data_IF_283126858262
#
_entry.id   IF_283126858262
#
_cell.length_a   1.000
_cell.length_b   1.000
_cell.length_c   1.000
_cell.angle_alpha   90.00
_cell.angle_beta   90.00
_cell.angle_gamma   90.00
#
_symmetry.space_group_name_H-M   'P 1'
#
loop_
_entity.id
_entity.type
_entity.pdbx_description
1 polymer ?
#
# COMPACT_ATOMS: atom_id res chain seq x y z
N UNK A 1 46.40 -7.87 27.72
CA UNK A 1 46.76 -8.43 27.05
C UNK A 1 46.32 -8.94 25.62
N UNK A 2 46.56 -8.14 24.29
CA UNK A 2 48.07 -7.56 23.75
C UNK A 2 47.26 -6.69 22.57
N UNK A 3 46.90 -5.92 22.17
CA UNK A 3 47.64 -5.03 21.11
C UNK A 3 48.06 -5.73 19.85
N UNK A 4 47.65 -5.34 18.86
CA UNK A 4 47.79 -3.75 17.35
C UNK A 4 47.64 -4.25 16.32
N UNK A 5 46.60 -3.02 15.42
CA UNK A 5 46.72 -2.20 14.39
C UNK A 5 46.24 -0.97 14.07
N UNK A 6 47.01 -0.25 14.56
CA UNK A 6 46.12 1.55 14.03
C UNK A 6 47.13 1.18 12.55
N UNK A 7 46.33 1.48 11.72
CA UNK A 7 47.07 2.01 10.45
C UNK A 7 46.79 3.48 10.13
N UNK A 8 48.07 4.18 10.03
CA UNK A 8 48.31 5.44 9.58
C UNK A 8 47.53 6.29 9.06
N UNK A 9 46.62 7.23 9.31
CA UNK A 9 46.10 8.51 8.85
C UNK A 9 46.51 9.71 9.34
N UNK A 10 48.33 9.44 8.77
CA UNK A 10 49.15 9.98 9.13
C UNK A 10 49.75 10.95 7.46
N UNK A 11 49.31 10.67 6.53
CA UNK A 11 49.92 11.21 5.33
C UNK A 11 49.02 12.15 4.47
N UNK A 12 47.78 12.84 5.44
CA UNK A 12 47.17 13.67 4.55
C UNK A 12 48.19 15.31 4.81
N UNK A 13 48.58 15.37 6.05
CA UNK A 13 48.89 16.62 6.28
C UNK A 13 50.19 17.55 5.70
N UNK A 14 51.56 16.56 4.97
CA UNK A 14 52.02 17.06 4.02
C UNK A 14 52.01 17.23 3.00
N UNK A 15 50.87 17.89 2.38
CA UNK A 15 50.64 18.12 0.78
C UNK A 15 50.07 19.58 0.95
N UNK A 16 49.79 20.12 1.64
CA UNK A 16 49.28 21.63 2.12
C UNK A 16 50.54 22.74 1.99
N UNK A 17 51.56 22.51 2.55
CA UNK A 17 52.79 23.49 2.32
C UNK A 17 52.97 23.85 0.89
N UNK A 18 52.76 22.70 -0.29
CA UNK A 18 53.43 22.74 -1.31
C UNK A 18 52.48 23.75 -2.03
N UNK A 19 51.05 23.93 -1.97
CA UNK A 19 50.41 24.52 -2.54
C UNK A 19 50.34 26.29 -2.44
N UNK A 20 50.75 26.51 -0.84
CA UNK A 20 51.17 28.08 -0.60
C UNK A 20 52.06 28.51 -1.74
N UNK A 21 53.27 27.76 -2.15
CA UNK A 21 54.34 28.53 -2.55
C UNK A 21 53.91 28.82 -4.52
N UNK A 22 52.99 28.00 -4.84
CA UNK A 22 52.18 28.09 -6.53
C UNK A 22 51.09 29.39 -5.95
N UNK A 23 50.81 30.09 -5.04
CA UNK A 23 49.90 31.34 -4.74
C UNK A 23 50.86 32.49 -4.82
N UNK A 24 51.81 32.62 -4.97
CA UNK A 24 52.84 33.84 -4.44
C UNK A 24 53.49 34.09 -6.02
N UNK A 25 53.33 33.49 -7.00
CA UNK A 25 53.82 33.56 -8.57
C UNK A 25 52.57 34.02 -9.23
N UNK A 26 51.47 33.87 -8.95
CA UNK A 26 50.21 34.24 -9.70
C UNK A 26 50.04 35.90 -9.65
N UNK A 27 50.23 36.43 -8.56
CA UNK A 27 49.73 38.12 -8.97
C UNK A 27 50.35 39.03 -9.34
N UNK A 28 50.84 38.46 -10.35
CA UNK A 28 51.75 39.08 -11.19
C UNK A 28 50.55 39.08 -12.95
N UNK A 29 49.31 39.59 -12.71
CA UNK A 29 48.98 39.32 -14.37
C UNK A 29 47.62 40.34 -13.99
N UNK A 30 47.69 41.88 -13.58
CA UNK A 30 47.07 42.70 -13.61
C UNK A 30 46.74 43.19 -15.12
N UNK A 31 45.75 42.30 -15.48
CA UNK A 31 44.84 43.35 -16.66
C UNK A 31 43.60 42.58 -16.84
N UNK A 32 43.11 42.95 -16.58
CA UNK A 32 41.15 43.51 -17.04
C UNK A 32 40.30 44.48 -16.30
N UNK A 33 40.34 45.97 -15.69
CA UNK A 33 39.87 46.42 -15.44
C UNK A 33 38.45 46.95 -15.92
N UNK A 34 38.11 46.57 -16.84
CA UNK A 34 37.11 47.02 -18.23
C UNK A 34 35.76 45.64 -17.98
N UNK A 35 35.99 44.24 -17.05
CA UNK A 35 34.84 43.50 -17.07
C UNK A 35 33.98 43.51 -15.38
N UNK A 36 34.44 44.21 -14.87
CA UNK A 36 33.82 44.02 -13.23
C UNK A 36 32.97 45.29 -12.89
N UNK A 37 32.55 46.52 -14.33
CA UNK A 37 31.61 47.36 -13.86
C UNK A 37 30.61 46.98 -13.87
N UNK A 38 30.19 46.02 -15.14
CA UNK A 38 29.13 45.18 -15.29
C UNK A 38 28.44 44.68 -14.05
N UNK A 39 29.35 43.45 -13.70
CA UNK A 39 28.77 42.39 -12.95
C UNK A 39 28.73 43.48 -11.25
N UNK A 40 29.31 44.65 -11.14
CA UNK A 40 29.27 45.08 -9.54
C UNK A 40 27.87 46.12 -9.44
N UNK A 41 26.59 46.02 -11.00
CA UNK A 41 26.02 46.98 -11.03
C UNK A 41 24.85 45.86 -10.85
N UNK A 42 24.99 44.71 -11.25
CA UNK A 42 24.27 43.40 -11.08
C UNK A 42 24.06 42.56 -9.22
N UNK A 43 25.15 42.81 -8.79
CA UNK A 43 25.05 42.35 -7.26
C UNK A 43 24.48 43.57 -6.16
N UNK A 44 24.71 44.76 -6.84
CA UNK A 44 24.28 46.04 -6.48
C UNK A 44 22.46 45.87 -6.22
N UNK A 45 22.56 45.73 -7.86
CA UNK A 45 20.43 45.47 -7.99
C UNK A 45 20.00 43.85 -6.96
N UNK A 46 20.74 42.94 -7.05
CA UNK A 46 20.14 41.91 -6.05
C UNK A 46 20.31 42.29 -4.77
N UNK A 47 21.19 42.95 -4.00
CA UNK A 47 21.01 43.71 -2.68
C UNK A 47 20.34 44.74 -2.27
N UNK A 48 19.65 45.84 -3.58
CA UNK A 48 18.60 46.00 -3.25
C UNK A 48 17.05 45.62 -3.11
N UNK A 49 16.95 44.39 -4.38
CA UNK A 49 15.95 43.69 -3.82
C UNK A 49 16.13 42.53 -2.92
N UNK A 50 17.04 42.41 -2.13
CA UNK A 50 17.25 41.38 -0.78
C UNK A 50 16.54 42.39 0.20
N UNK A 51 16.78 43.96 -0.10
CA UNK A 51 16.76 44.78 1.39
C UNK A 51 15.08 44.87 1.24
N UNK A 52 14.53 45.14 -0.31
CA UNK A 52 13.24 45.32 -0.44
C UNK A 52 12.54 44.54 0.04
N UNK A 53 12.94 42.72 0.17
CA UNK A 53 12.26 42.01 0.58
C UNK A 53 12.64 41.59 2.35
N UNK A 54 13.46 42.05 2.94
CA UNK A 54 14.02 42.36 4.13
C UNK A 54 12.67 43.32 4.73
N UNK A 55 12.88 44.59 4.43
CA UNK A 55 11.76 45.59 4.56
C UNK A 55 10.13 44.70 4.30
N UNK A 56 9.96 44.33 3.14
CA UNK A 56 8.47 43.89 3.38
C UNK A 56 8.28 42.84 4.14
N UNK A 57 9.18 41.74 4.50
CA UNK A 57 8.98 40.84 5.34
C UNK A 57 8.90 41.45 6.83
N UNK A 58 9.74 42.34 6.87
CA UNK A 58 9.87 43.17 8.31
C UNK A 58 8.46 43.80 8.43
N UNK A 59 7.40 44.42 7.40
CA UNK A 59 6.15 45.11 7.74
C UNK A 59 5.32 44.32 8.07
N UNK A 60 5.62 42.75 6.50
CA UNK A 60 4.24 41.70 7.26
C UNK A 60 4.41 41.25 8.46
N UNK A 61 5.59 40.79 9.29
CA UNK A 61 5.62 40.43 10.79
C UNK A 61 5.05 41.84 11.70
N UNK A 62 5.30 42.78 11.59
CA UNK A 62 4.69 44.43 12.32
C UNK A 62 3.40 44.13 12.45
N UNK A 63 2.59 44.20 10.98
CA UNK A 63 1.15 44.43 10.39
C UNK A 63 0.74 42.65 11.39
N UNK A 64 1.40 41.36 11.37
CA UNK A 64 0.61 40.38 12.10
C UNK A 64 0.94 40.43 13.44
N UNK A 65 1.64 40.77 14.03
CA UNK A 65 2.18 41.09 15.76
C UNK A 65 0.56 42.17 16.16
N UNK A 66 0.26 43.06 15.49
CA UNK A 66 -0.38 43.96 15.30
C UNK A 66 -2.05 43.14 15.19
N UNK A 67 -2.19 42.40 14.61
CA UNK A 67 -3.32 41.28 14.01
C UNK A 67 -3.59 40.76 15.32
N UNK A 68 -2.49 39.95 15.94
CA UNK A 68 -2.47 39.16 17.10
C UNK A 68 -2.89 39.62 18.40
N UNK A 69 -2.62 41.16 18.46
CA UNK A 69 -2.95 41.72 19.52
C UNK A 69 -4.62 42.26 19.35
N UNK A 70 -4.61 42.64 18.28
CA UNK A 70 -5.83 42.77 18.00
C UNK A 70 -7.13 41.26 18.88
N UNK A 71 -6.61 40.33 17.80
CA UNK A 71 -7.49 38.67 17.96
C UNK A 71 -7.37 38.86 19.79
N UNK A 72 -6.27 39.18 20.29
CA UNK A 72 -6.66 39.02 22.24
C UNK A 72 -7.34 39.69 22.27
N UNK A 73 -7.23 41.02 21.71
CA UNK A 73 -8.20 42.38 22.39
C UNK A 73 -9.63 41.65 22.80
N UNK A 74 -10.19 40.97 21.33
CA UNK A 74 -11.46 40.21 21.44
C UNK A 74 -11.83 39.15 22.91
N UNK A 75 -10.50 38.78 23.83
CA UNK A 75 -10.72 37.87 24.62
C UNK A 75 -10.84 38.54 25.71
N UNK A 76 -10.95 39.87 25.95
CA UNK A 76 -11.00 40.83 26.86
C UNK A 76 -10.68 40.33 28.17
N UNK A 77 -9.27 40.07 28.09
CA UNK A 77 -9.05 39.04 29.68
C UNK A 77 -8.41 40.28 30.83
N UNK A 78 -8.33 41.72 30.27
CA UNK A 78 -8.66 42.72 31.51
C UNK A 78 -10.18 43.55 31.87
N UNK A 79 -11.06 43.04 31.26
CA UNK A 79 -12.28 43.69 31.13
C UNK A 79 -12.65 45.60 31.14
N UNK A 80 -11.44 45.92 30.09
CA UNK A 80 -10.97 47.24 30.04
C UNK A 80 -11.85 47.53 29.03
N UNK A 81 -12.77 47.07 28.24
CA UNK A 81 -13.60 47.20 26.80
C UNK A 81 -14.79 47.27 27.38
N UNK A 82 -15.82 47.87 27.22
CA UNK A 82 -17.06 47.62 27.01
C UNK A 82 -17.54 46.29 26.02
N UNK A 83 -18.43 45.43 26.55
CA UNK A 83 -18.80 44.19 25.91
C UNK A 83 -19.36 44.84 24.54
N UNK A 84 -20.29 45.45 24.54
CA UNK A 84 -20.87 46.34 23.24
C UNK A 84 -19.89 46.02 21.94
N UNK A 85 -18.20 47.03 22.85
CA UNK A 85 -17.14 47.10 21.84
C UNK A 85 -16.43 46.06 21.38
N UNK A 86 -16.64 45.28 22.32
CA UNK A 86 -15.70 43.75 21.81
C UNK A 86 -16.61 42.78 20.72
N UNK A 87 -18.02 42.95 20.96
CA UNK A 87 -18.65 42.40 19.99
C UNK A 87 -18.92 42.62 18.31
N UNK A 88 -18.82 44.29 18.45
CA UNK A 88 -18.34 44.91 17.07
C UNK A 88 -17.33 44.43 16.68
N UNK A 89 -16.20 44.63 17.66
CA UNK A 89 -15.08 44.14 16.88
C UNK A 89 -14.82 43.12 16.58
N UNK A 90 -15.38 42.44 17.20
CA UNK A 90 -15.55 40.54 16.84
C UNK A 90 -16.64 40.51 15.42
N UNK A 91 -17.77 40.44 14.98
CA UNK A 91 -17.82 40.96 13.89
C UNK A 91 -17.21 41.99 13.21
N UNK A 92 -16.56 42.69 13.11
CA UNK A 92 -15.45 43.71 12.22
C UNK A 92 -14.42 42.42 11.57
N UNK A 93 -14.10 41.83 12.65
CA UNK A 93 -12.73 40.66 12.45
C UNK A 93 -13.38 39.85 11.11
N UNK A 94 -14.69 39.24 11.88
CA UNK A 94 -15.20 38.77 10.74
C UNK A 94 -15.60 38.94 9.64
N UNK A 95 -15.80 40.24 9.75
CA UNK A 95 -16.37 40.76 8.16
C UNK A 95 -15.23 40.72 7.50
N UNK A 96 -13.55 41.44 7.82
CA UNK A 96 -12.72 41.38 7.59
C UNK A 96 -12.13 39.42 6.86
N UNK A 97 -12.21 38.63 7.58
CA UNK A 97 -11.65 37.10 7.31
C UNK A 97 -12.51 37.05 5.99
N UNK A 98 -13.77 37.04 5.82
CA UNK A 98 -14.77 36.70 5.07
C UNK A 98 -14.43 37.85 3.38
N UNK A 99 -14.09 39.19 4.00
CA UNK A 99 -13.82 40.14 2.52
C UNK A 99 -11.89 39.02 1.93
N UNK A 100 -11.46 38.35 2.84
CA UNK A 100 -10.21 37.85 2.21
C UNK A 100 -10.34 36.77 1.54
N UNK A 101 -12.15 36.39 2.03
CA UNK A 101 -12.35 35.28 0.88
C UNK A 101 -13.32 35.64 -0.21
N UNK A 102 -13.45 37.18 -0.21
CA UNK A 102 -14.92 37.99 -1.55
C UNK A 102 -13.73 38.45 -2.42
N UNK A 103 -12.29 38.32 -2.21
CA UNK A 103 -11.39 39.29 -3.33
C UNK A 103 -10.65 37.96 -3.61
N UNK A 104 -10.13 37.93 -5.20
CA UNK A 104 -9.44 36.77 -5.82
C UNK A 104 -7.92 37.54 -5.82
N UNK A 105 -6.83 36.81 -5.82
CA UNK A 105 -5.86 37.28 -5.78
C UNK A 105 -5.50 38.73 -6.55
N UNK A 106 -4.43 39.54 -6.97
CA UNK A 106 -4.52 41.07 -7.11
C UNK A 106 -3.73 41.03 -8.66
N UNK A 107 -4.07 39.53 -9.46
CA UNK A 107 -3.40 39.23 -10.36
C UNK A 107 -4.43 39.50 -12.00
N UNK A 108 -5.69 39.90 -11.80
CA UNK A 108 -7.15 40.52 -12.60
C UNK A 108 -6.86 41.97 -12.67
N UNK A 109 -6.38 42.76 -13.83
CA UNK A 109 -6.67 44.08 -14.18
C UNK A 109 -7.91 44.42 -13.84
N UNK A 110 -9.13 44.17 -12.98
CA UNK A 110 -10.15 44.16 -12.48
C UNK A 110 -10.27 44.76 -11.57
N UNK A 111 -10.42 45.66 -10.76
CA UNK A 111 -10.18 45.41 -9.20
C UNK A 111 -11.90 46.35 -8.77
N UNK A 112 -12.62 45.10 -9.17
CA UNK A 112 -14.34 45.68 -8.95
C UNK A 112 -15.31 44.43 -9.24
N UNK A 113 -14.59 43.27 -9.41
CA UNK A 113 -15.86 42.43 -8.74
C UNK A 113 -15.40 41.57 -7.76
N UNK A 114 -16.51 42.33 -7.11
CA UNK A 114 -17.07 41.45 -5.45
C UNK A 114 -17.83 40.61 -5.90
N UNK A 115 -17.36 39.14 -5.66
CA UNK A 115 -17.44 38.26 -5.55
C UNK A 115 -18.37 37.61 -4.34
N UNK A 116 -19.89 37.18 -4.72
CA UNK A 116 -20.96 36.87 -4.05
C UNK A 116 -20.76 35.79 -3.58
N UNK A 117 -20.31 35.86 -2.06
CA UNK A 117 -20.28 34.49 -1.60
C UNK A 117 -21.76 34.08 -1.35
N UNK A 118 -22.58 32.96 -1.56
CA UNK A 118 -24.20 33.11 -1.32
C UNK A 118 -25.02 34.25 -1.64
N UNK A 119 -24.87 35.07 -2.37
CA UNK A 119 -25.51 36.33 -2.98
C UNK A 119 -25.85 37.10 -1.80
N UNK A 120 -24.85 37.42 -1.06
CA UNK A 120 -24.90 38.26 0.03
C UNK A 120 -24.24 39.57 -0.50
N UNK A 121 -24.65 40.56 -1.21
CA UNK A 121 -23.66 42.16 -1.61
C UNK A 121 -23.69 43.08 -0.46
N UNK A 122 -23.98 42.97 0.65
CA UNK A 122 -24.00 44.27 1.61
C UNK A 122 -23.51 43.24 2.66
N UNK A 123 -22.23 43.49 3.15
CA UNK A 123 -22.02 43.51 4.28
C UNK A 123 -22.29 44.43 5.30
N UNK A 124 -22.71 44.59 6.59
CA UNK A 124 -22.89 45.54 7.28
C UNK A 124 -21.76 46.18 7.77
N UNK A 125 -21.85 48.02 7.84
CA UNK A 125 -21.21 49.10 7.98
C UNK A 125 -20.70 48.91 9.69
N UNK A 126 -19.97 48.42 10.15
CA UNK A 126 -19.97 48.88 11.58
C UNK A 126 -18.86 49.80 11.80
N UNK A 127 -19.72 51.40 12.09
CA UNK A 127 -19.01 52.27 12.27
C UNK A 127 -18.55 52.59 13.85
N UNK A 128 -17.42 52.83 14.07
CA UNK A 128 -17.31 52.87 16.13
C UNK A 128 -17.30 54.59 16.39
N UNK A 129 -17.55 54.92 17.41
CA UNK A 129 -17.52 56.00 17.59
C UNK A 129 -16.22 56.51 17.96
N UNK A 130 -15.54 57.36 17.89
CA UNK A 130 -14.10 58.50 18.32
C UNK A 130 -14.01 58.09 19.68
N UNK A 131 -14.56 57.50 20.64
CA UNK A 131 -13.91 57.58 21.44
C UNK A 131 -14.20 55.72 22.12
N UNK A 132 -14.68 54.85 21.13
CA UNK A 132 -15.19 53.79 21.20
C UNK A 132 -13.30 53.10 20.14
N UNK A 133 -13.29 54.25 19.57
CA UNK A 133 -11.67 53.89 19.03
C UNK A 133 -10.46 53.95 19.57
N UNK A 134 -10.37 55.08 19.84
CA UNK A 134 -9.75 55.48 21.50
C UNK A 134 -9.41 54.40 22.30
N UNK A 135 -10.61 54.17 23.03
CA UNK A 135 -10.00 52.83 23.73
C UNK A 135 -9.56 51.45 23.28
N UNK A 136 -10.20 51.22 21.89
CA UNK A 136 -9.46 50.04 21.35
C UNK A 136 -7.97 49.88 20.53
N UNK A 137 -7.57 51.31 20.58
CA UNK A 137 -6.59 52.03 20.35
C UNK A 137 -5.44 51.94 21.52
N UNK A 138 -5.68 52.12 22.71
CA UNK A 138 -5.17 52.01 23.85
C UNK A 138 -4.63 51.05 24.00
N UNK A 139 -5.77 50.12 24.17
CA UNK A 139 -5.52 48.56 24.94
C UNK A 139 -4.69 47.95 23.90
N UNK A 140 -4.96 48.25 22.60
CA UNK A 140 -4.27 47.39 21.81
C UNK A 140 -2.52 47.71 21.80
N UNK A 141 -2.34 49.43 21.90
CA UNK A 141 -0.91 49.67 21.93
C UNK A 141 -0.39 49.38 23.89
N UNK A 142 -1.05 48.96 24.58
CA UNK A 142 -0.84 48.34 26.12
C UNK A 142 -0.33 46.88 26.01
N UNK A 143 -1.11 46.05 24.84
CA UNK A 143 -0.29 44.48 24.93
C UNK A 143 0.56 44.51 23.97
N UNK A 144 0.69 45.27 23.09
CA UNK A 144 1.87 45.56 22.06
C UNK A 144 3.12 45.59 22.47
N UNK A 145 2.85 46.91 23.83
CA UNK A 145 3.89 47.18 24.71
C UNK A 145 4.24 45.71 25.89
N UNK A 146 3.65 44.99 26.16
CA UNK A 146 3.65 44.01 27.03
C UNK A 146 4.21 42.83 26.05
N UNK A 147 3.67 42.41 25.19
CA UNK A 147 4.34 41.94 24.24
C UNK A 147 5.46 41.97 23.61
N UNK A 148 5.74 42.84 23.38
CA UNK A 148 7.32 43.99 23.10
C UNK A 148 8.33 43.55 24.36
N UNK A 149 8.04 43.91 25.46
CA UNK A 149 8.55 43.82 26.60
C UNK A 149 9.08 42.62 27.08
N UNK A 150 8.14 41.22 26.67
CA UNK A 150 8.13 39.70 26.99
C UNK A 150 9.01 39.86 25.80
N UNK A 151 9.38 39.83 24.79
CA UNK A 151 10.02 39.56 23.80
C UNK A 151 11.60 40.08 24.34
N UNK A 152 11.96 41.50 24.29
CA UNK A 152 13.11 41.47 25.02
C UNK A 152 13.77 40.70 25.98
N UNK A 153 12.41 40.31 27.29
CA UNK A 153 13.21 39.59 28.22
C UNK A 153 13.53 38.01 27.71
N UNK A 154 12.57 37.66 26.92
CA UNK A 154 13.43 36.19 26.57
C UNK A 154 14.52 36.36 25.40
N UNK A 155 14.48 37.39 24.69
CA UNK A 155 16.32 38.07 24.35
C UNK A 155 17.14 37.73 25.06
N UNK A 156 16.84 38.28 26.07
CA UNK A 156 17.97 38.75 26.99
C UNK A 156 18.46 37.13 27.77
N UNK A 157 16.76 36.58 27.88
CA UNK A 157 17.47 35.34 29.16
C UNK A 157 18.24 34.24 28.03
N UNK A 158 18.40 34.70 26.14
CA UNK A 158 18.76 33.41 25.48
C UNK A 158 20.36 34.14 25.06
N UNK A 159 20.81 35.35 26.15
CA UNK A 159 22.17 35.51 25.90
C UNK A 159 22.10 36.67 25.30
N UNK A 160 20.81 37.10 24.26
CA UNK A 160 21.45 38.68 23.59
C UNK A 160 21.45 39.95 24.72
N UNK A 161 22.34 40.68 23.86
CA UNK A 161 22.49 42.47 24.29
C UNK A 161 21.67 43.19 23.51
N UNK A 162 20.65 43.83 24.03
CA UNK A 162 19.84 44.71 23.33
C UNK A 162 20.03 45.88 23.21
N UNK A 163 21.66 46.17 23.85
CA UNK A 163 22.39 47.79 23.64
C UNK A 163 23.25 47.34 22.42
N UNK A 164 23.45 46.25 21.69
CA UNK A 164 24.22 45.88 21.18
C UNK A 164 23.66 45.86 19.61
N UNK A 165 22.15 45.77 19.70
CA UNK A 165 21.32 45.56 18.33
C UNK A 165 20.70 47.22 18.15
N UNK A 166 20.87 47.72 19.38
CA UNK A 166 20.36 49.49 18.79
C UNK A 166 21.62 50.39 18.14
N UNK A 167 22.57 49.29 19.11
CA UNK A 167 23.36 49.83 17.73
C UNK A 167 24.57 49.70 16.66
N UNK A 168 23.70 48.15 16.25
CA UNK A 168 24.46 47.64 15.09
C UNK A 168 23.28 47.72 14.42
N UNK A 169 21.78 48.54 14.10
CA UNK A 169 20.85 48.94 13.44
C UNK A 169 21.40 50.41 12.80
N UNK A 170 21.95 50.92 13.98
CA UNK A 170 22.57 52.14 12.93
C UNK A 170 24.23 52.05 12.33
N UNK A 171 24.50 50.70 12.46
CA UNK A 171 25.50 50.70 11.88
C UNK A 171 25.33 49.39 10.69
N UNK A 172 25.45 49.86 9.59
CA UNK A 172 24.97 49.75 8.17
C UNK A 172 25.67 48.60 7.50
N UNK A 173 25.58 47.11 7.97
CA UNK A 173 25.96 45.61 7.81
C UNK A 173 25.87 45.70 6.52
N UNK A 174 24.59 45.93 5.84
CA UNK A 174 24.83 46.31 4.43
C UNK A 174 25.88 46.33 3.55
N UNK A 175 26.80 47.65 4.04
CA UNK A 175 27.89 48.45 3.55
C UNK A 175 28.96 47.36 4.46
N UNK A 176 28.75 46.38 5.25
CA UNK A 176 30.14 46.02 5.72
C UNK A 176 30.16 44.73 5.10
N UNK A 177 29.23 44.19 4.12
CA UNK A 177 28.66 43.06 3.35
C UNK A 177 29.50 43.54 1.74
N UNK A 178 29.43 44.41 1.94
CA UNK A 178 29.91 45.10 0.63
C UNK A 178 32.04 45.48 0.93
N UNK A 179 32.34 45.50 1.97
CA UNK A 179 33.85 45.80 1.99
C UNK A 179 34.38 44.80 2.29
N UNK A 180 33.62 43.69 2.78
CA UNK A 180 34.32 42.24 3.17
C UNK A 180 34.75 41.70 1.38
N UNK A 181 35.93 41.91 0.66
CA UNK A 181 36.27 40.90 -0.26
C UNK A 181 35.31 40.82 -0.87
N UNK A 182 34.76 41.23 -2.16
CA UNK A 182 34.22 41.04 -3.30
C UNK A 182 34.53 39.43 -3.73
N UNK A 183 36.05 39.39 -3.68
CA UNK A 183 37.04 38.43 -3.97
C UNK A 183 36.58 37.45 -3.64
N UNK A 184 36.29 37.26 -2.60
CA UNK A 184 36.11 35.90 -1.34
C UNK A 184 34.43 35.27 -1.98
N UNK A 185 33.57 36.33 -2.10
CA UNK A 185 32.37 35.49 -2.51
C UNK A 185 32.11 35.52 -3.90
N UNK A 186 32.92 36.13 -4.88
CA UNK A 186 33.03 35.39 -6.20
C UNK A 186 33.96 33.75 -6.26
N UNK A 187 35.05 33.34 -5.29
CA UNK A 187 35.55 32.04 -4.92
C UNK A 187 34.61 31.29 -4.49
N UNK A 188 34.22 31.50 -3.30
CA UNK A 188 32.91 30.70 -2.93
C UNK A 188 31.57 31.00 -3.80
N UNK A 189 31.17 31.63 -4.39
CA UNK A 189 30.16 31.39 -6.08
C UNK A 189 30.91 30.00 -6.97
N UNK A 190 32.59 30.21 -7.44
CA UNK A 190 32.64 29.47 -8.40
C UNK A 190 32.97 27.87 -7.76
N UNK A 191 33.35 27.74 -6.32
CA UNK A 191 33.27 26.59 -5.61
C UNK A 191 31.72 25.59 -5.53
N UNK A 192 30.66 26.50 -4.91
CA UNK A 192 29.68 25.97 -5.36
C UNK A 192 29.08 25.98 -6.15
N UNK A 193 28.96 26.36 -7.22
CA UNK A 193 28.82 26.04 -8.79
C UNK A 193 29.70 24.37 -9.60
N UNK A 194 31.09 24.49 -9.25
CA UNK A 194 31.84 23.43 -9.56
C UNK A 194 31.13 21.94 -8.79
N UNK A 195 30.58 21.92 -7.33
CA UNK A 195 30.34 20.99 -6.67
C UNK A 195 29.17 21.05 -7.45
N UNK A 196 28.21 21.97 -7.65
CA UNK A 196 26.54 21.45 -7.92
C UNK A 196 26.63 21.16 -9.95
N UNK A 197 27.86 21.56 -10.39
CA UNK A 197 28.35 20.58 -11.68
C UNK A 197 28.48 19.11 -11.33
N UNK A 198 29.24 19.01 -10.77
CA UNK A 198 29.49 17.47 -10.64
C UNK A 198 28.75 16.89 -9.95
N UNK A 199 27.93 17.13 -9.29
CA UNK A 199 27.00 16.64 -8.49
C UNK A 199 25.99 16.17 -9.59
N UNK A 200 25.40 17.00 -10.51
CA UNK A 200 24.77 16.99 -11.71
C UNK A 200 25.11 15.46 -12.68
N UNK A 201 26.99 16.35 -12.93
CA UNK A 201 27.57 14.78 -13.54
C UNK A 201 27.23 13.41 -12.69
N UNK A 202 27.29 13.07 -11.64
CA UNK A 202 27.25 12.05 -10.59
C UNK A 202 25.66 11.83 -10.63
N UNK A 203 24.79 12.69 -10.42
CA UNK A 203 23.09 12.08 -11.07
C UNK A 203 23.04 11.22 -12.31
N UNK A 204 23.38 12.02 -13.49
CA UNK A 204 23.28 11.40 -14.74
C UNK A 204 24.29 9.92 -14.85
N UNK A 205 25.31 10.14 -14.47
CA UNK A 205 25.76 8.78 -13.97
C UNK A 205 25.32 7.47 -13.59
N UNK A 206 24.74 7.64 -12.49
CA UNK A 206 24.08 7.32 -11.57
C UNK A 206 22.35 6.83 -12.39
N UNK A 207 21.93 7.66 -12.87
CA UNK A 207 20.79 7.24 -13.93
C UNK A 207 21.54 6.63 -15.01
N UNK A 208 22.18 6.87 -15.55
CA UNK A 208 22.52 5.65 -16.99
C UNK A 208 22.69 3.84 -16.03
N UNK A 209 23.91 4.24 -15.02
CA UNK A 209 24.00 2.94 -14.43
C UNK A 209 22.52 2.15 -14.04
N UNK A 210 21.47 2.62 -13.75
CA UNK A 210 20.27 2.43 -13.56
C UNK A 210 19.31 2.03 -14.47
N UNK A 211 19.79 2.45 -15.73
CA UNK A 211 18.97 2.16 -17.06
C UNK A 211 19.47 0.94 -17.26
N UNK A 212 21.40 0.38 -17.76
CA UNK A 212 21.81 0.01 -17.43
C UNK A 212 21.28 -1.88 -16.91
N UNK A 213 21.63 -1.38 -15.73
CA UNK A 213 21.08 -2.43 -14.55
C UNK A 213 19.37 -3.19 -15.01
N UNK A 214 18.58 -2.07 -14.95
CA UNK A 214 17.30 -2.29 -15.71
C UNK A 214 17.26 -3.05 -17.32
N UNK A 215 18.24 -2.92 -17.82
CA UNK A 215 17.87 -3.45 -19.42
C UNK A 215 18.41 -5.04 -19.35
N UNK A 216 19.67 -4.85 -18.07
CA UNK A 216 19.76 -6.05 -17.89
C UNK A 216 19.24 -7.25 -16.84
N UNK A 217 18.61 -6.31 -16.50
CA UNK A 217 17.39 -7.18 -15.63
C UNK A 217 16.15 -7.86 -16.26
N UNK A 218 15.95 -6.90 -17.14
CA UNK A 218 14.60 -7.11 -17.76
C UNK A 218 14.62 -8.13 -19.16
N UNK A 219 16.07 -8.26 -19.65
CA UNK A 219 16.65 -8.80 -20.53
C UNK A 219 15.92 -10.43 -20.98
N UNK A 220 16.74 -10.99 -19.77
CA UNK A 220 16.51 -12.46 -20.13
C UNK A 220 15.49 -12.84 -19.55
N UNK A 221 14.99 -12.17 -18.61
CA UNK A 221 13.39 -12.72 -17.47
C UNK A 221 11.99 -12.71 -19.12
N UNK A 222 12.10 -12.22 -19.79
CA UNK A 222 11.30 -12.52 -20.92
C UNK A 222 12.00 -13.68 -21.44
N UNK A 223 12.85 -14.37 -21.39
CA UNK A 223 13.31 -15.74 -22.25
C UNK A 223 13.27 -16.69 -21.05
N UNK A 224 13.24 -16.13 -20.32
CA UNK A 224 13.13 -17.28 -18.65
C UNK A 224 11.50 -17.89 -18.89
N UNK A 225 10.41 -16.81 -18.88
CA UNK A 225 9.04 -16.74 -18.69
C UNK A 225 8.54 -17.70 -20.07
N UNK A 226 9.24 -17.30 -21.20
CA UNK A 226 8.86 -17.82 -22.18
C UNK A 226 9.16 -19.69 -22.54
N UNK A 227 10.18 -19.70 -21.92
CA UNK A 227 10.87 -21.00 -21.82
C UNK A 227 10.26 -21.80 -21.06
N UNK A 228 9.51 -21.53 -19.63
CA UNK A 228 8.82 -22.14 -18.68
C UNK A 228 7.52 -22.50 -18.86
N UNK A 229 6.64 -21.81 -20.04
CA UNK A 229 5.61 -21.55 -20.26
C UNK A 229 5.62 -22.76 -21.63
N UNK A 230 6.78 -22.92 -22.49
CA UNK A 230 7.09 -23.96 -23.25
C UNK A 230 6.89 -25.05 -22.42
N UNK A 231 7.63 -25.15 -21.54
CA UNK A 231 8.18 -26.46 -20.61
C UNK A 231 6.80 -26.80 -19.62
N UNK A 232 5.85 -25.85 -19.28
CA UNK A 232 4.42 -26.29 -19.38
C UNK A 232 3.68 -26.50 -19.58
N UNK A 233 3.63 -26.27 -21.09
CA UNK A 233 3.16 -26.78 -22.04
C UNK A 233 3.12 -28.18 -22.51
N UNK A 234 4.43 -28.35 -22.50
CA UNK A 234 5.18 -29.68 -22.77
C UNK A 234 4.46 -30.69 -21.93
N UNK A 235 4.74 -30.80 -20.46
CA UNK A 235 4.10 -31.06 -20.12
C UNK A 235 2.70 -31.69 -19.55
N UNK A 236 1.90 -30.70 -20.66
CA UNK A 236 0.37 -30.77 -20.25
C UNK A 236 0.30 -31.62 -21.69
N UNK A 237 0.66 -31.33 -22.52
CA UNK A 237 0.97 -32.44 -23.88
C UNK A 237 1.45 -33.87 -23.65
N UNK A 238 2.38 -34.30 -22.82
CA UNK A 238 2.58 -35.61 -22.35
C UNK A 238 1.74 -36.04 -20.94
N UNK A 239 1.27 -35.34 -20.09
CA UNK A 239 0.23 -35.75 -19.23
C UNK A 239 -0.88 -36.05 -20.52
N UNK A 240 -1.77 -35.46 -21.30
CA UNK A 240 -2.70 -35.74 -22.36
C UNK A 240 -2.42 -37.01 -23.01
N UNK A 241 -1.02 -37.38 -23.29
CA UNK A 241 -1.12 -38.51 -24.10
C UNK A 241 -0.85 -40.05 -23.13
N UNK A 242 -0.20 -39.59 -21.82
CA UNK A 242 -0.21 -40.58 -20.91
C UNK A 242 -2.24 -40.84 -20.52
N UNK A 243 -2.95 -39.63 -20.22
CA UNK A 243 -4.17 -40.12 -20.37
C UNK A 243 -4.45 -41.17 -21.83
N UNK A 244 -3.92 -41.12 -22.52
CA UNK A 244 -4.95 -41.56 -23.66
C UNK A 244 -3.82 -43.20 -23.83
N UNK A 245 -2.92 -43.55 -23.25
CA UNK A 245 -2.15 -44.40 -23.07
C UNK A 245 -2.89 -45.26 -22.39
N UNK A 246 -3.35 -44.52 -20.66
CA UNK A 246 -4.27 -45.60 -19.97
C UNK A 246 -5.73 -46.14 -20.38
N UNK A 247 -5.95 -44.80 -21.22
CA UNK A 247 -7.32 -45.16 -21.76
C UNK A 247 -7.40 -46.31 -22.62
N UNK A 248 -6.55 -46.67 -23.89
CA UNK A 248 -6.37 -47.72 -24.57
C UNK A 248 -6.11 -48.93 -23.92
N UNK A 249 -5.13 -48.43 -22.39
CA UNK A 249 -4.38 -50.10 -22.09
C UNK A 249 -5.93 -50.28 -21.31
N UNK A 250 -6.71 -49.74 -20.64
CA UNK A 250 -8.11 -50.14 -19.99
C UNK A 250 -8.69 -50.80 -21.32
N UNK A 251 -8.78 -50.26 -22.18
CA UNK A 251 -10.04 -50.73 -23.25
C UNK A 251 -9.23 -52.29 -23.36
N UNK A 252 -8.32 -52.22 -23.71
CA UNK A 252 -7.31 -53.55 -24.15
C UNK A 252 -7.43 -54.63 -22.95
N UNK A 253 -7.81 -54.51 -21.94
CA UNK A 253 -7.66 -55.23 -20.89
C UNK A 253 -9.08 -55.41 -20.90
N UNK A 254 -10.32 -54.87 -20.97
CA UNK A 254 -11.55 -55.36 -20.88
C UNK A 254 -11.75 -56.31 -21.93
N UNK A 255 -11.51 -55.78 -23.09
CA UNK A 255 -11.40 -56.58 -24.42
C UNK A 255 -10.89 -57.96 -23.88
N UNK A 256 -9.68 -58.35 -23.73
CA UNK A 256 -8.88 -59.66 -23.14
C UNK A 256 -10.05 -59.97 -22.22
N UNK A 257 -10.64 -59.91 -21.19
CA UNK A 257 -11.48 -60.46 -20.25
C UNK A 257 -12.41 -60.40 -20.18
N UNK A 258 -13.48 -60.07 -21.27
CA UNK A 258 -14.47 -60.43 -21.69
C UNK A 258 -14.71 -61.58 -22.50
N UNK A 259 -13.71 -62.16 -23.30
CA UNK A 259 -14.05 -63.84 -23.73
C UNK A 259 -13.99 -64.65 -22.41
N UNK A 260 -12.89 -64.46 -21.69
CA UNK A 260 -12.71 -65.29 -20.75
C UNK A 260 -14.53 -65.15 -20.10
N UNK A 261 -14.51 -64.30 -19.50
CA UNK A 261 -16.06 -63.66 -18.83
C UNK A 261 -16.93 -64.50 -19.44
N UNK A 262 -17.50 -64.54 -20.96
CA UNK A 262 -18.21 -65.08 -21.65
C UNK A 262 -18.29 -66.66 -21.78
N UNK A 263 -16.92 -66.95 -21.52
CA UNK A 263 -16.81 -68.67 -21.36
C UNK A 263 -16.62 -68.80 -20.25
N UNK A 264 -16.54 -68.35 -19.17
CA UNK A 264 -17.03 -69.06 -17.99
C UNK A 264 -18.39 -69.13 -17.58
N UNK A 265 -19.28 -68.02 -18.54
CA UNK A 265 -20.87 -68.00 -18.58
C UNK A 265 -21.26 -69.11 -19.23
N UNK A 266 -20.67 -69.56 -20.30
CA UNK A 266 -21.37 -70.71 -21.49
C UNK A 266 -20.84 -72.17 -20.83
N UNK A 267 -19.61 -72.36 -20.08
CA UNK A 267 -19.29 -73.48 -19.12
C UNK A 267 -20.62 -73.45 -17.89
N UNK A 268 -20.53 -72.73 -17.07
CA UNK A 268 -21.64 -72.31 -16.10
C UNK A 268 -22.91 -72.75 -16.71
N UNK A 269 -23.63 -72.17 -17.47
CA UNK A 269 -25.06 -72.42 -18.29
C UNK A 269 -24.92 -73.97 -18.61
N UNK A 270 -24.10 -74.73 -19.96
CA UNK A 270 -23.96 -76.34 -20.11
C UNK A 270 -23.92 -76.90 -18.42
N UNK A 271 -23.27 -76.10 -17.35
CA UNK A 271 -23.49 -76.90 -16.48
C UNK A 271 -24.57 -77.13 -15.58
N UNK A 272 -25.40 -75.92 -15.69
CA UNK A 272 -26.49 -76.27 -15.20
C UNK A 272 -27.85 -76.68 -16.00
N UNK A 273 -27.42 -76.84 -17.21
CA UNK A 273 -28.42 -77.24 -18.08
C UNK A 273 -28.48 -79.17 -17.88
N UNK A 274 -27.22 -79.24 -17.83
CA UNK A 274 -26.83 -81.22 -17.66
C UNK A 274 -27.15 -81.35 -16.19
N UNK A 275 -27.40 -80.11 -15.36
CA UNK A 275 -27.95 -81.13 -13.85
C UNK A 275 -29.14 -80.69 -14.21
N UNK A 276 -30.11 -79.81 -14.70
CA UNK A 276 -31.30 -80.04 -14.40
C UNK A 276 -32.27 -80.86 -15.67
N UNK A 277 -31.34 -81.24 -16.61
CA UNK A 277 -31.39 -82.55 -17.38
C UNK A 277 -31.57 -83.54 -16.31
N UNK A 278 -30.59 -84.19 -15.40
CA UNK A 278 -30.42 -84.93 -14.24
C UNK A 278 -31.72 -85.27 -13.74
N UNK A 279 -31.83 -84.02 -13.07
CA UNK A 279 -32.70 -83.54 -12.18
C UNK A 279 -34.21 -83.94 -12.73
N UNK A 280 -34.58 -83.87 -14.37
CA UNK A 280 -35.62 -83.83 -14.84
C UNK A 280 -35.90 -85.78 -14.97
N UNK A 281 -35.30 -86.11 -15.39
CA UNK A 281 -34.56 -87.36 -15.71
C UNK A 281 -35.08 -88.29 -14.47
N UNK A 282 -34.23 -87.77 -13.18
CA UNK A 282 -35.06 -88.23 -11.70
C UNK A 282 -36.01 -88.25 -11.50
N UNK A 283 -36.83 -87.31 -11.57
CA UNK A 283 -38.22 -86.73 -11.87
C UNK A 283 -39.43 -87.93 -12.54
N UNK A 284 -38.34 -88.07 -13.99
CA UNK A 284 -39.73 -88.91 -14.65
C UNK A 284 -38.97 -90.30 -14.02
N UNK A 285 -38.26 -90.87 -13.70
CA UNK A 285 -37.84 -92.13 -13.13
C UNK A 285 -38.97 -92.50 -11.22
N UNK A 286 -38.95 -91.64 -10.74
CA UNK A 286 -39.65 -91.53 -9.94
C UNK A 286 -41.52 -91.36 -10.13
N UNK A 287 -40.98 -90.45 -11.03
CA UNK A 287 -42.91 -90.53 -11.56
C UNK A 287 -43.45 -91.57 -12.21
N UNK A 288 -42.38 -92.67 -12.74
CA UNK A 288 -42.59 -93.99 -13.25
C UNK A 288 -42.76 -94.88 -12.06
N UNK A 289 -41.52 -95.13 -11.01
CA UNK A 289 -41.66 -95.97 -9.97
C UNK A 289 -43.28 -95.61 -9.46
N UNK A 290 -43.74 -94.26 -9.12
CA UNK A 290 -44.90 -93.86 -8.47
C UNK A 290 -45.74 -94.99 -9.56
N UNK A 291 -46.06 -94.97 -10.86
CA UNK A 291 -46.71 -95.20 -11.42
C UNK A 291 -47.23 -97.08 -11.10
N UNK A 292 -46.00 -97.88 -11.26
CA UNK A 292 -45.93 -99.09 -11.14
C UNK A 292 -46.28 -99.58 -9.52
N UNK A 293 -45.96 -98.61 -8.64
CA UNK A 293 -46.21 -98.72 -7.13
C UNK A 293 -47.81 -98.84 -7.23
N UNK A 294 -48.56 -97.54 -7.85
CA UNK A 294 -49.93 -97.34 -8.49
C UNK A 294 -50.76 -98.71 -8.62
N UNK A 295 -50.38 -99.38 -9.91
CA UNK A 295 -50.24 -100.74 -10.54
C UNK A 295 -50.48 -101.76 -9.70
N UNK A 296 -49.42 -102.18 -9.05
CA UNK A 296 -49.12 -103.15 -8.06
C UNK A 296 -50.21 -102.98 -6.83
N UNK A 297 -50.48 -102.62 -6.74
CA UNK A 297 -51.81 -101.52 -5.70
C UNK A 297 -53.35 -102.35 -6.29
N UNK A 298 -53.11 -102.28 -7.06
CA UNK A 298 -54.52 -102.95 -7.99
C UNK A 298 -54.14 -103.92 -8.35
N UNK A 299 -53.06 -105.05 -8.22
CA UNK A 299 -52.83 -107.01 -8.05
C UNK A 299 -53.45 -107.68 -7.72
N UNK A 300 -53.72 -108.65 -7.79
CA UNK A 300 -54.61 -109.88 -6.59
C UNK A 300 -53.92 -110.03 -5.01
N UNK A 301 -52.76 -109.49 -5.63
CA UNK A 301 -51.93 -109.34 -4.02
C UNK A 301 -52.60 -108.46 -2.62
N UNK A 302 -53.10 -107.15 -3.78
CA UNK A 302 -53.93 -106.24 -2.61
C UNK A 302 -55.15 -106.59 -2.22
N UNK A 303 -55.78 -107.34 -3.24
CA UNK A 303 -57.22 -108.39 -2.62
C UNK A 303 -56.85 -109.18 -1.84
N UNK A 304 -56.10 -110.19 -1.89
CA UNK A 304 -55.43 -111.21 -1.00
C UNK A 304 -54.72 -110.33 0.34
N UNK A 305 -54.41 -109.56 0.59
CA UNK A 305 -54.04 -108.43 1.59
C UNK A 305 -55.50 -107.79 2.24
N UNK A 306 -56.40 -107.55 1.06
CA UNK A 306 -57.84 -107.09 1.70
C UNK A 306 -58.11 -108.16 2.61
N UNK A 307 -58.61 -109.29 1.95
CA UNK A 307 -59.68 -110.55 2.23
C UNK A 307 -58.78 -110.67 3.47
N UNK A 308 -57.16 -111.16 3.70
CA UNK A 308 -56.29 -111.28 5.10
C UNK A 308 -56.72 -110.62 6.36
N UNK A 309 -56.49 -108.83 5.62
CA UNK A 309 -57.07 -108.25 6.60
C UNK A 309 -58.22 -107.95 6.94
N UNK A 310 -59.47 -108.38 6.44
CA UNK A 310 -60.92 -108.87 6.78
C UNK A 310 -60.93 -110.03 7.51
N UNK A 311 -60.33 -110.97 7.07
CA UNK A 311 -60.36 -112.21 7.92
C UNK A 311 -59.71 -112.00 9.34
N UNK A 312 -58.84 -111.25 9.65
CA UNK A 312 -57.95 -110.86 10.67
C UNK A 312 -59.05 -110.16 11.60
N UNK A 313 -59.83 -108.64 10.87
CA UNK A 313 -60.72 -107.80 11.43
C UNK A 313 -62.10 -109.17 12.12
N UNK A 314 -61.81 -109.74 11.38
CA UNK A 314 -63.01 -110.66 11.73
C UNK A 314 -63.04 -111.92 12.38
N UNK A 315 -61.83 -112.50 12.98
CA UNK A 315 -61.60 -113.12 14.03
C UNK A 315 -61.19 -112.63 15.46
N UNK A 316 -60.68 -111.24 15.29
CA UNK A 316 -60.65 -110.04 16.30
C UNK A 316 -62.65 -109.83 16.70
N UNK A 317 -63.15 -109.79 15.58
CA UNK A 317 -64.91 -109.64 16.07
C UNK A 317 -65.23 -110.75 16.74
N UNK A 318 -65.10 -111.98 16.28
CA UNK A 318 -65.19 -113.23 16.91
C UNK A 318 -64.56 -113.51 18.41
N UNK A 319 -62.95 -112.97 18.45
CA UNK A 319 -62.46 -112.85 19.79
C UNK A 319 -63.60 -112.13 20.43
N UNK A 320 -63.45 -111.23 20.50
CA UNK A 320 -64.38 -109.90 21.27
C UNK A 320 -66.00 -110.42 21.60
N UNK A 321 -66.88 -111.32 20.96
CA UNK A 321 -67.92 -111.88 21.22
C UNK A 321 -67.39 -112.88 22.14
N UNK A 322 -66.63 -113.69 22.06
CA UNK A 322 -66.07 -115.07 22.61
C UNK A 322 -65.75 -114.00 24.02
N UNK A 323 -64.76 -113.12 24.22
CA UNK A 323 -64.55 -112.61 25.57
C UNK A 323 -65.94 -111.98 26.35
N UNK A 324 -67.39 -111.38 25.48
CA UNK A 324 -68.54 -110.82 25.91
C UNK A 324 -69.41 -112.07 26.55
N UNK A 325 -69.07 -112.93 25.83
CA UNK A 325 -69.68 -114.50 26.29
C UNK A 325 -69.21 -115.00 27.57
#
# INVERSE_FOLDING_TARGET
ISRISRLNCSRIFGRVDSLQNLFEQQCNLSYNTSRNIQESNHLEKTIKCLASCEDSIAEHVKNKLILECIEETLINVKGTLSDDVVVKLKRLLLIHELNKYMHLPPTSKNMQEELNILGITDLPKYDFNYEEISDIKCYVETLLREKIHELILRYEQLGGNMKEIIRLTDCNMRKKILESDEVQIFQWKDKIEELCSQYEADITKCKTLMNKWNILKYKDVSKIYLEKAEYILLQAQVAEVQAKITKLSCIIKMYKETPVTIDAYRILNTTLDKKLFAILDEIKEKKNLKKQYEELQNTEYSEILKTYLHFCKAIDKKKQILEKL
#
